data_IF_136928040602
#
_entry.id   IF_136928040602
#
_cell.length_a   1.000
_cell.length_b   1.000
_cell.length_c   1.000
_cell.angle_alpha   90.00
_cell.angle_beta   90.00
_cell.angle_gamma   90.00
#
_symmetry.space_group_name_H-M   'P 1'
#
loop_
_entity.id
_entity.type
_entity.pdbx_description
1 polymer ?
#
# COMPACT_ATOMS: atom_id res chain seq x y z
N UNK A 1 -2.28 -11.12 -25.57
CA UNK A 1 -3.36 -12.04 -24.97
C UNK A 1 -2.42 -13.60 -24.34
N UNK A 2 -2.83 -13.55 -22.94
CA UNK A 2 -3.15 -15.10 -22.07
C UNK A 2 -3.95 -15.87 -22.42
N UNK A 3 -3.69 -17.00 -22.40
CA UNK A 3 -4.71 -18.17 -22.04
C UNK A 3 -4.64 -18.33 -20.38
N UNK A 4 -6.03 -18.36 -20.03
CA UNK A 4 -5.99 -18.94 -18.41
C UNK A 4 -5.90 -20.39 -18.54
N UNK A 5 -5.78 -21.32 -19.57
CA UNK A 5 -6.35 -22.55 -19.02
C UNK A 5 -7.94 -23.22 -18.59
N UNK A 6 -8.92 -22.56 -18.91
CA UNK A 6 -9.97 -22.37 -18.76
C UNK A 6 -10.82 -22.13 -17.18
N UNK A 7 -9.39 -21.57 -16.46
CA UNK A 7 -9.89 -21.10 -14.60
C UNK A 7 -10.42 -19.56 -15.41
N UNK A 8 -11.23 -19.45 -13.90
CA UNK A 8 -11.73 -18.46 -13.46
C UNK A 8 -11.08 -17.13 -13.14
N UNK A 9 -10.77 -16.27 -14.27
CA UNK A 9 -9.89 -14.97 -14.28
C UNK A 9 -10.64 -13.92 -13.56
N UNK A 10 -10.54 -13.07 -12.88
CA UNK A 10 -10.96 -11.91 -12.36
C UNK A 10 -10.39 -10.61 -12.54
N UNK A 11 -10.83 -9.55 -12.95
CA UNK A 11 -10.08 -8.15 -12.88
C UNK A 11 -10.66 -6.70 -13.14
N UNK A 12 -10.48 -5.58 -13.57
CA UNK A 12 -11.32 -4.55 -13.21
C UNK A 12 -11.53 -4.83 -11.92
N UNK A 13 -10.67 -4.63 -10.87
CA UNK A 13 -10.43 -4.32 -9.53
C UNK A 13 -9.87 -3.52 -9.07
N UNK A 14 -10.25 -2.41 -8.31
CA UNK A 14 -9.33 -0.82 -7.53
C UNK A 14 -9.41 -1.41 -6.26
N UNK A 15 -8.27 -2.15 -6.22
CA UNK A 15 -7.89 -2.72 -4.91
C UNK A 15 -7.81 -1.79 -3.79
N UNK A 16 -6.91 -0.55 -4.09
CA UNK A 16 -7.37 0.97 -2.88
C UNK A 16 -8.72 0.80 -2.57
N UNK A 17 -9.59 0.89 -3.02
CA UNK A 17 -11.35 0.82 -2.69
C UNK A 17 -11.59 0.05 -2.15
N UNK A 18 -10.99 -1.51 -2.46
CA UNK A 18 -11.61 -2.55 -2.19
C UNK A 18 -11.26 -3.26 -1.40
N UNK A 19 -9.91 -3.27 -0.50
CA UNK A 19 -9.66 -3.72 0.01
C UNK A 19 -10.05 -3.10 1.49
N UNK A 20 -10.36 -3.02 1.95
CA UNK A 20 -11.08 -2.22 3.33
C UNK A 20 -11.99 -2.73 3.37
N UNK A 21 -13.18 -3.12 2.57
CA UNK A 21 -14.33 -3.51 2.74
C UNK A 21 -15.18 -4.35 1.84
N UNK A 22 -15.05 -4.06 0.74
CA UNK A 22 -15.71 -5.13 -0.59
C UNK A 22 -14.73 -6.83 -0.43
N UNK A 23 -13.30 -6.84 -0.52
CA UNK A 23 -12.76 -8.03 0.07
C UNK A 23 -13.01 -8.73 1.01
N UNK A 24 -13.07 -8.35 2.26
CA UNK A 24 -13.79 -8.71 3.61
C UNK A 24 -14.50 -10.03 3.63
N UNK A 25 -15.59 -8.68 3.36
CA UNK A 25 -17.05 -8.93 2.93
C UNK A 25 -17.04 -9.88 2.12
N UNK A 26 -16.41 -9.93 0.94
CA UNK A 26 -16.47 -11.33 0.30
C UNK A 26 -15.71 -12.23 0.55
N UNK A 27 -14.66 -12.66 1.77
CA UNK A 27 -14.32 -13.82 2.21
C UNK A 27 -15.88 -14.03 2.85
N UNK A 28 -16.59 -13.61 3.77
CA UNK A 28 -18.15 -13.82 4.51
C UNK A 28 -18.75 -14.56 3.88
N UNK A 29 -18.85 -14.22 2.63
CA UNK A 29 -19.96 -14.10 1.59
C UNK A 29 -19.82 -15.23 1.06
N UNK A 30 -18.63 -15.48 -0.01
CA UNK A 30 -17.96 -16.40 -0.82
C UNK A 30 -16.99 -16.75 -1.08
N UNK A 31 -16.18 -17.36 -0.24
CA UNK A 31 -14.37 -17.34 -0.38
C UNK A 31 -14.21 -18.25 -1.05
N UNK A 32 -14.84 -19.44 -1.75
CA UNK A 32 -14.46 -19.66 -2.99
C UNK A 32 -14.16 -18.77 -4.18
N UNK A 33 -15.08 -17.70 -4.25
CA UNK A 33 -14.60 -17.14 -5.66
C UNK A 33 -13.64 -15.80 -4.94
N UNK A 34 -13.92 -15.58 -3.91
CA UNK A 34 -12.97 -14.53 -2.85
C UNK A 34 -11.18 -15.44 -3.65
N UNK A 35 -11.00 -16.56 -3.50
CA UNK A 35 -9.94 -17.29 -3.77
C UNK A 35 -9.48 -17.20 -5.13
N UNK A 36 -10.60 -17.53 -6.08
CA UNK A 36 -10.06 -17.30 -7.04
C UNK A 36 -9.93 -15.53 -7.69
N UNK A 37 -10.21 -15.25 -7.24
CA UNK A 37 -9.48 -13.50 -7.35
C UNK A 37 -8.28 -13.60 -6.66
N UNK A 38 -7.81 -14.15 -5.94
CA UNK A 38 -6.59 -14.12 -5.40
C UNK A 38 -5.71 -15.11 -6.16
N UNK A 39 -6.17 -16.05 -6.83
CA UNK A 39 -5.63 -16.84 -7.93
C UNK A 39 -5.51 -15.61 -9.42
N UNK A 40 -6.09 -15.32 -9.13
CA UNK A 40 -6.20 -14.24 -10.46
C UNK A 40 -4.54 -13.17 -10.71
N UNK A 41 -5.07 -12.31 -9.18
CA UNK A 41 -3.77 -11.77 -8.83
C UNK A 41 -2.85 -12.65 -9.02
N UNK A 42 -2.18 -13.47 -8.35
CA UNK A 42 -1.28 -14.39 -8.80
C UNK A 42 -0.88 -14.32 -9.93
N UNK A 43 -1.64 -14.78 -11.06
CA UNK A 43 -1.67 -15.16 -12.64
C UNK A 43 -0.97 -13.86 -13.27
N UNK A 44 -1.61 -13.12 -12.58
CA UNK A 44 -1.59 -11.36 -13.10
C UNK A 44 0.14 -11.13 -13.47
N UNK A 45 0.82 -11.56 -11.70
CA UNK A 45 1.77 -11.40 -11.06
C UNK A 45 3.02 -12.84 -12.07
N UNK A 46 2.98 -13.45 -12.64
CA UNK A 46 3.22 -14.32 -12.67
C UNK A 46 3.37 -13.54 -14.56
N UNK A 47 2.40 -13.46 -15.36
CA UNK A 47 2.09 -12.91 -16.70
C UNK A 47 2.72 -11.66 -16.62
N UNK A 48 2.74 -10.49 -16.01
CA UNK A 48 3.63 -9.91 -15.83
C UNK A 48 4.81 -9.95 -15.92
N UNK A 49 5.51 -10.83 -15.25
CA UNK A 49 6.89 -10.96 -14.82
C UNK A 49 8.08 -10.89 -14.13
N UNK A 50 7.32 -9.86 -13.57
CA UNK A 50 7.75 -9.06 -11.99
C UNK A 50 7.27 -9.96 -10.72
N UNK A 51 6.77 -10.59 -11.35
CA UNK A 51 6.00 -11.48 -9.95
C UNK A 51 5.50 -10.75 -8.65
N UNK A 52 4.80 -9.52 -9.20
CA UNK A 52 4.51 -8.73 -8.07
C UNK A 52 2.85 -8.36 -8.00
N UNK A 53 2.06 -8.59 -6.71
CA UNK A 53 0.72 -8.68 -6.67
C UNK A 53 0.40 -7.12 -7.51
N UNK A 54 -0.69 -7.32 -8.35
CA UNK A 54 -1.18 -6.27 -8.55
C UNK A 54 -1.77 -4.62 -7.41
N UNK A 55 -1.84 -3.82 -8.01
CA UNK A 55 -2.42 -2.49 -7.42
C UNK A 55 -4.16 -2.29 -7.81
N UNK A 56 -3.81 -2.19 -9.09
CA UNK A 56 -4.98 -2.06 -10.23
C UNK A 56 -4.97 -2.58 -11.00
N UNK A 57 -5.88 -4.18 -11.06
CA UNK A 57 -6.03 -5.20 -11.61
C UNK A 57 -7.30 -4.53 -12.62
N UNK A 58 -6.51 -4.53 -14.65
CA UNK A 58 -7.71 -4.25 -15.13
C UNK A 58 -6.96 -5.38 -16.51
N UNK A 59 -8.09 -5.52 -17.21
CA UNK A 59 -8.52 -6.39 -18.24
C UNK A 59 -6.61 -6.32 -19.34
N UNK A 60 -5.99 -5.48 -18.97
CA UNK A 60 -4.76 -5.00 -20.01
C UNK A 60 -3.64 -5.29 -18.84
N UNK A 61 -3.84 -5.40 -17.55
CA UNK A 61 -3.24 -5.69 -16.85
C UNK A 61 -2.89 -4.85 -15.68
N UNK A 62 -2.09 -4.81 -14.50
CA UNK A 62 -1.98 -3.96 -13.24
C UNK A 62 -1.49 -2.31 -14.10
N UNK A 63 -2.88 -1.04 -14.25
CA UNK A 63 -1.85 -0.27 -14.74
C UNK A 63 -1.61 0.91 -13.70
N UNK A 64 -1.18 0.13 -12.13
CA UNK A 64 -0.50 0.72 -11.44
C UNK A 64 -1.08 1.89 -10.56
N UNK A 65 -2.04 2.15 -10.70
CA UNK A 65 -3.38 3.06 -10.30
C UNK A 65 -3.12 3.68 -8.81
N UNK A 66 -3.20 4.61 -8.05
CA UNK A 66 -3.63 4.94 -6.58
C UNK A 66 -2.30 4.69 -6.08
N UNK A 67 -1.83 4.75 -4.95
CA UNK A 67 -0.67 4.47 -3.81
C UNK A 67 -0.45 3.31 -3.27
N UNK A 68 0.39 2.98 -2.61
CA UNK A 68 0.43 1.87 -1.57
C UNK A 68 0.57 0.31 -2.41
N UNK A 69 0.53 -1.10 -2.06
CA UNK A 69 0.66 -2.36 -2.66
C UNK A 69 -0.60 -2.82 -1.84
N UNK A 70 -1.81 -2.09 -1.40
CA UNK A 70 -2.76 -3.23 -1.02
C UNK A 70 -3.44 -4.59 -1.46
N UNK A 71 -3.19 -5.14 -2.32
CA UNK A 71 -2.93 -6.75 -2.98
C UNK A 71 -2.27 -7.10 -1.75
N UNK A 72 -1.21 -6.84 -0.90
CA UNK A 72 -0.50 -7.85 0.13
C UNK A 72 -2.08 -7.67 0.99
N UNK A 73 -2.66 -6.42 1.15
CA UNK A 73 -3.18 -6.84 2.51
C UNK A 73 -4.60 -7.98 2.25
N UNK A 74 -5.01 -8.07 0.67
CA UNK A 74 -6.01 -8.11 0.11
C UNK A 74 -6.04 -9.99 0.44
N UNK A 75 -4.74 -10.88 -0.03
CA UNK A 75 -3.77 -11.64 0.60
C UNK A 75 -3.97 -12.10 1.80
N UNK A 76 -3.05 -11.12 2.93
CA UNK A 76 -2.77 -11.81 4.35
C UNK A 76 -4.22 -11.68 4.84
N UNK A 77 -5.16 -10.70 4.61
CA UNK A 77 -6.99 -11.05 5.47
C UNK A 77 -7.36 -12.35 4.98
N UNK A 78 -7.30 -12.45 4.23
CA UNK A 78 -7.68 -14.02 3.46
C UNK A 78 -7.20 -15.16 4.01
N UNK A 79 -6.10 -15.11 4.22
CA UNK A 79 -4.79 -16.17 4.75
C UNK A 79 -5.78 -16.15 6.49
N UNK A 80 -5.32 -15.13 7.03
CA UNK A 80 -5.95 -14.73 8.63
C UNK A 80 -7.19 -15.07 8.98
N UNK A 81 -8.47 -15.07 7.79
CA UNK A 81 -9.64 -15.59 8.09
C UNK A 81 -10.16 -16.85 7.37
N UNK A 82 -8.73 -17.91 7.17
CA UNK A 82 -8.98 -19.42 7.54
C UNK A 82 -8.82 -19.55 5.72
N UNK A 83 -8.75 -18.68 4.97
CA UNK A 83 -8.81 -19.22 3.35
C UNK A 83 -7.98 -19.89 3.01
N UNK A 84 -7.72 -21.20 2.86
CA UNK A 84 -6.18 -21.91 2.50
C UNK A 84 -5.78 -22.26 0.84
N UNK A 85 -7.13 -22.12 -0.11
CA UNK A 85 -6.87 -22.69 -1.26
C UNK A 85 -6.03 -22.04 -2.26
N UNK A 86 -5.06 -21.47 -1.96
CA UNK A 86 -3.91 -21.22 -2.44
C UNK A 86 -2.64 -20.72 -2.01
N UNK A 87 -1.28 -20.66 -2.67
CA UNK A 87 0.00 -20.99 -2.57
C UNK A 87 0.55 -19.82 -1.36
N UNK A 88 0.40 -19.70 -0.45
CA UNK A 88 0.92 -18.98 0.65
C UNK A 88 2.25 -18.69 0.05
N UNK A 89 3.22 -19.44 -0.14
CA UNK A 89 4.86 -19.34 -0.01
C UNK A 89 4.62 -18.18 -1.49
N UNK A 90 3.94 -18.32 -2.37
CA UNK A 90 3.98 -18.12 -3.92
C UNK A 90 3.34 -16.49 -3.41
N UNK A 91 2.13 -16.84 -3.15
CA UNK A 91 1.92 -15.43 -2.78
C UNK A 91 1.95 -14.70 -1.58
N UNK A 92 3.35 -15.15 -0.83
CA UNK A 92 4.17 -13.63 0.13
C UNK A 92 5.41 -13.46 -1.04
N UNK A 93 5.98 -14.21 -1.93
CA UNK A 93 6.84 -13.49 -2.62
C UNK A 93 6.64 -12.87 -3.50
N UNK A 94 5.53 -12.93 -4.09
CA UNK A 94 4.58 -11.97 -4.94
C UNK A 94 4.27 -10.82 -3.96
N UNK A 95 3.65 -11.13 -2.83
CA UNK A 95 3.47 -9.62 -2.09
C UNK A 95 4.83 -9.18 -1.66
N UNK A 96 5.95 -9.77 -1.21
CA UNK A 96 7.30 -8.60 -0.93
C UNK A 96 7.95 -8.00 -1.99
N UNK A 97 7.61 -8.68 -3.05
CA UNK A 97 8.45 -8.33 -4.67
C UNK A 97 7.65 -7.15 -4.99
N UNK A 98 6.09 -6.56 -4.35
CA UNK A 98 5.32 -5.85 -4.42
C UNK A 98 5.84 -4.76 -3.41
N UNK A 99 6.42 -4.84 -2.32
CA UNK A 99 7.08 -3.49 -1.51
C UNK A 99 8.75 -3.12 -1.71
N UNK A 100 9.06 -4.29 -2.40
CA UNK A 100 10.75 -3.97 -2.05
C UNK A 100 11.19 -3.78 -3.52
N UNK A 101 10.32 -4.23 -4.83
CA UNK A 101 10.41 -3.67 -5.97
C UNK A 101 9.50 -2.91 -6.72
N UNK A 102 8.84 -2.27 -6.36
CA UNK A 102 7.94 -1.19 -6.82
C UNK A 102 8.42 -0.27 -6.50
N UNK A 103 8.47 1.18 -7.08
CA UNK A 103 8.21 2.29 -6.72
C UNK A 103 6.93 3.06 -5.73
N UNK A 104 7.29 3.49 -4.56
CA UNK A 104 6.27 3.90 -3.56
C UNK A 104 5.50 5.44 -4.23
N UNK A 105 6.35 5.95 -5.10
CA UNK A 105 5.78 7.17 -6.01
C UNK A 105 4.28 6.33 -6.54
N UNK A 106 3.20 6.97 -6.32
CA UNK A 106 1.76 7.01 -6.32
C UNK A 106 1.52 7.35 -8.53
N UNK A 107 1.08 6.29 -8.87
CA UNK A 107 1.06 6.16 -10.02
C UNK A 107 2.02 5.93 -11.21
N UNK A 108 2.98 5.97 -10.52
CA UNK A 108 4.14 5.64 -11.46
C UNK A 108 4.47 4.06 -11.47
N UNK A 109 4.96 3.98 -12.57
CA UNK A 109 5.77 2.50 -13.35
C UNK A 109 6.89 2.35 -13.15
N UNK A 110 8.02 3.39 -13.20
CA UNK A 110 9.56 3.61 -12.83
C UNK A 110 10.18 2.67 -11.97
N UNK A 111 11.41 2.47 -12.23
CA UNK A 111 12.07 1.82 -10.92
C UNK A 111 12.11 2.04 -9.73
N UNK A 112 12.35 1.46 -8.42
CA UNK A 112 12.38 2.10 -7.20
C UNK A 112 13.26 3.62 -7.49
N UNK A 113 13.66 4.43 -7.15
CA UNK A 113 14.56 5.95 -6.99
C UNK A 113 14.86 5.78 -5.36
N UNK A 114 14.64 7.91 -5.95
CA UNK A 114 15.29 8.46 -4.66
C UNK A 114 14.65 8.33 -3.73
N UNK A 115 12.85 8.54 -3.64
CA UNK A 115 11.91 8.21 -2.60
C UNK A 115 12.03 7.16 -1.87
N UNK A 116 12.38 5.46 -2.60
CA UNK A 116 12.28 4.95 -2.15
C UNK A 116 13.39 4.21 -1.37
N UNK A 117 14.54 4.60 -1.58
CA UNK A 117 15.79 4.98 -1.19
C UNK A 117 15.45 5.68 0.52
N UNK A 118 14.91 6.74 0.06
CA UNK A 118 14.74 7.88 1.61
C UNK A 118 14.31 6.74 2.64
N UNK A 119 12.61 6.17 2.09
CA UNK A 119 11.62 5.62 2.76
C UNK A 119 12.13 4.43 3.23
N UNK A 120 13.07 3.34 2.89
CA UNK A 120 13.81 2.59 3.14
C UNK A 120 14.71 2.92 4.48
N UNK A 121 15.41 4.19 4.10
CA UNK A 121 16.54 4.86 5.36
C UNK A 121 15.28 5.58 6.45
N UNK A 122 14.47 6.16 6.53
CA UNK A 122 14.20 7.18 7.37
C UNK A 122 12.61 6.68 7.79
N UNK A 123 11.80 5.59 7.20
CA UNK A 123 10.69 5.22 7.43
C UNK A 123 9.59 6.42 7.09
N UNK A 124 10.12 6.82 6.66
CA UNK A 124 8.72 7.59 5.53
C UNK A 124 8.96 8.58 4.55
N UNK A 125 8.09 9.03 3.33
CA UNK A 125 8.57 9.73 2.40
C UNK A 125 8.49 11.06 2.53
N UNK A 126 9.35 11.79 2.19
CA UNK A 126 9.61 13.27 2.78
C UNK A 126 8.53 14.26 1.41
N UNK A 127 7.81 14.82 2.24
CA UNK A 127 7.28 16.35 1.70
C UNK A 127 7.72 17.53 1.73
N UNK A 128 7.24 18.24 0.46
CA UNK A 128 7.41 19.44 0.17
C UNK A 128 7.15 20.73 0.47
N UNK A 129 7.34 21.63 0.49
CA UNK A 129 7.08 22.31 0.82
C UNK A 129 5.84 23.48 0.37
N UNK A 130 4.89 24.14 0.58
CA UNK A 130 4.12 24.52 -0.03
C UNK A 130 4.53 25.94 -1.02
N UNK A 131 4.35 25.32 -2.46
CA UNK A 131 5.40 26.53 -3.49
C UNK A 131 6.80 25.62 -3.84
N UNK A 132 7.13 24.91 -3.00
CA UNK A 132 8.62 23.79 -3.44
C UNK A 132 7.88 22.96 -4.66
N UNK A 133 9.02 23.24 -5.63
CA UNK A 133 8.92 22.23 -6.79
C UNK A 133 9.60 21.13 -6.66
N UNK A 134 8.84 20.01 -7.42
CA UNK A 134 9.21 18.71 -7.70
C UNK A 134 10.27 18.44 -8.28
N UNK A 135 11.22 18.14 -7.82
CA UNK A 135 12.37 17.30 -8.49
C UNK A 135 12.81 15.97 -9.16
N UNK A 136 11.68 14.89 -8.06
CA UNK A 136 11.90 13.89 -8.41
C UNK A 136 11.32 13.54 -9.28
N UNK A 137 11.72 12.62 -11.06
CA UNK A 137 10.94 12.39 -11.80
C UNK A 137 9.97 11.55 -12.38
N UNK A 138 10.30 10.30 -11.05
CA UNK A 138 9.14 9.34 -10.73
C UNK A 138 7.77 9.54 -10.13
N UNK A 139 7.50 10.70 -9.50
CA UNK A 139 7.09 11.48 -8.57
C UNK A 139 5.65 12.15 -10.18
N UNK A 140 4.56 11.39 -9.86
CA UNK A 140 3.16 12.32 -11.46
C UNK A 140 3.17 13.57 -10.66
N UNK A 141 3.06 14.21 -12.16
CA UNK A 141 2.50 15.66 -11.73
C UNK A 141 1.39 16.15 -11.00
N UNK A 142 0.48 15.12 -11.21
CA UNK A 142 -1.07 15.59 -10.52
C UNK A 142 -0.68 14.77 -9.11
N UNK A 143 -0.68 13.53 -9.30
CA UNK A 143 -0.91 12.70 -7.49
C UNK A 143 0.36 13.30 -6.87
N UNK A 144 1.53 13.83 -7.08
CA UNK A 144 2.36 14.28 -5.91
C UNK A 144 3.10 12.77 -5.68
N UNK A 145 3.67 13.43 -4.40
CA UNK A 145 4.07 12.24 -3.49
C UNK A 145 3.13 11.15 -2.33
N UNK A 146 2.23 12.60 -1.89
CA UNK A 146 1.20 11.93 -1.11
C UNK A 146 1.96 11.07 -0.11
N UNK A 147 2.91 12.10 0.53
CA UNK A 147 3.77 11.82 1.61
C UNK A 147 3.39 10.95 2.90
N UNK A 148 2.46 11.64 3.48
CA UNK A 148 1.65 10.59 4.66
C UNK A 148 0.49 9.47 4.55
N UNK A 149 -0.15 9.36 3.28
CA UNK A 149 -0.66 8.24 2.79
C UNK A 149 0.10 7.78 2.48
N UNK A 150 1.24 7.73 1.78
CA UNK A 150 1.85 6.15 1.01
C UNK A 150 2.59 5.90 2.90
N UNK A 151 3.05 6.99 3.16
CA UNK A 151 4.18 6.11 4.56
C UNK A 151 2.85 5.54 5.16
N UNK A 152 1.62 5.66 5.81
CA UNK A 152 0.30 5.06 6.49
C UNK A 152 0.24 3.80 5.98
N UNK A 153 0.18 3.63 4.18
CA UNK A 153 -0.65 2.75 3.80
C UNK A 153 0.71 1.55 3.63
N UNK A 154 1.66 1.81 3.19
CA UNK A 154 3.24 1.10 3.25
C UNK A 154 3.35 0.20 4.46
N UNK A 155 3.04 0.98 5.68
CA UNK A 155 3.57 0.68 6.71
C UNK A 155 2.37 -0.69 7.48
N UNK A 156 1.10 -0.35 6.63
CA UNK A 156 0.18 -1.26 6.75
C UNK A 156 0.12 -2.66 5.89
N UNK A 157 0.72 -2.30 4.61
CA UNK A 157 1.27 -3.18 3.60
C UNK A 157 2.83 -4.32 4.53
N UNK A 158 3.71 -3.85 5.31
CA UNK A 158 4.56 -4.14 5.69
C UNK A 158 3.95 -4.92 7.12
N UNK A 159 2.76 -4.30 7.87
CA UNK A 159 2.42 -5.55 8.72
C UNK A 159 1.85 -6.86 8.33
N UNK A 160 0.89 -6.28 7.02
CA UNK A 160 0.16 -7.74 6.58
C UNK A 160 1.37 -8.58 6.13
N UNK A 161 2.66 -8.08 5.81
CA UNK A 161 3.67 -8.57 5.29
C UNK A 161 4.11 -9.35 6.14
N UNK A 162 4.23 -9.17 7.68
CA UNK A 162 4.90 -10.19 8.83
C UNK A 162 3.90 -11.10 9.20
N UNK A 163 2.69 -10.81 8.89
CA UNK A 163 2.04 -11.86 9.58
C UNK A 163 1.81 -12.70 8.37
N UNK A 164 1.96 -12.84 7.32
CA UNK A 164 2.24 -14.04 5.87
C UNK A 164 3.54 -14.57 6.33
N UNK A 165 4.73 -13.40 7.10
CA UNK A 165 6.46 -14.17 7.07
C UNK A 165 5.72 -15.14 7.93
N UNK A 166 5.48 -15.10 8.95
CA UNK A 166 5.38 -15.58 10.48
C UNK A 166 4.13 -16.93 10.05
N UNK A 167 3.43 -16.69 9.31
CA UNK A 167 2.55 -18.11 8.94
C UNK A 167 3.28 -18.90 8.19
N UNK A 168 4.18 -19.09 7.48
CA UNK A 168 5.71 -19.40 6.98
C UNK A 168 6.56 -19.63 7.71
N UNK A 169 6.61 -19.45 9.02
CA UNK A 169 7.50 -19.82 9.74
C UNK A 169 8.96 -18.88 9.36
N UNK A 170 9.31 -17.76 8.72
CA UNK A 170 10.27 -16.97 8.16
C UNK A 170 10.03 -15.87 9.80
N UNK A 171 10.63 -16.23 10.35
CA UNK A 171 10.65 -15.69 11.46
C UNK A 171 11.48 -13.97 11.79
N UNK A 172 12.53 -14.11 10.90
CA UNK A 172 13.55 -12.85 10.97
C UNK A 172 12.89 -11.84 9.52
N UNK A 173 12.28 -12.10 9.16
CA UNK A 173 11.42 -11.78 7.71
C UNK A 173 9.96 -10.92 8.40
N UNK A 174 9.36 -11.90 9.66
CA UNK A 174 8.27 -11.49 9.75
C UNK A 174 8.90 -10.25 11.23
N UNK A 175 9.78 -10.42 11.88
CA UNK A 175 10.41 -9.54 12.80
C UNK A 175 10.58 -8.59 11.88
N UNK A 176 11.10 -7.99 11.17
CA UNK A 176 11.82 -7.31 9.75
C UNK A 176 10.50 -6.00 9.47
N UNK A 177 9.32 -7.44 9.42
CA UNK A 177 8.48 -6.22 8.50
C UNK A 177 7.52 -5.49 9.59
N UNK A 178 7.57 -6.61 10.95
CA UNK A 178 6.83 -5.85 11.81
C UNK A 178 7.57 -4.50 12.23
N UNK A 179 8.71 -4.49 12.77
CA UNK A 179 9.33 -3.46 12.97
C UNK A 179 9.33 -2.35 11.75
N UNK A 180 9.20 -2.59 10.41
CA UNK A 180 8.96 -1.68 9.57
C UNK A 180 7.56 -1.21 9.80
N UNK A 181 6.66 -1.98 9.89
CA UNK A 181 4.99 -1.70 10.05
C UNK A 181 5.01 -0.29 10.80
N UNK A 182 5.58 -0.02 12.07
CA UNK A 182 5.84 1.00 12.56
C UNK A 182 6.36 2.45 12.01
N UNK A 183 6.66 2.44 11.15
CA UNK A 183 6.68 3.62 10.40
C UNK A 183 5.90 4.72 10.39
N UNK A 184 5.11 4.28 10.41
CA UNK A 184 3.62 5.70 10.60
C UNK A 184 4.28 6.30 11.40
N UNK A 185 4.94 5.77 12.99
CA UNK A 185 4.93 6.75 13.93
C UNK A 185 5.60 7.81 13.80
N UNK A 186 6.44 7.79 12.92
CA UNK A 186 7.32 9.19 12.59
C UNK A 186 6.76 10.03 11.72
N UNK A 187 5.41 10.10 11.23
CA UNK A 187 4.66 11.00 11.03
C UNK A 187 3.72 11.45 12.28
N UNK A 188 3.47 11.12 13.44
CA UNK A 188 2.64 10.94 14.15
C UNK A 188 2.93 12.98 15.19
N UNK A 189 2.25 13.60 14.78
CA UNK A 189 2.79 14.79 16.01
C UNK A 189 1.91 14.54 17.21
N UNK A 190 3.15 14.54 17.81
CA UNK A 190 1.99 14.25 19.03
C UNK A 190 1.30 15.82 19.92
N UNK A 191 1.89 16.88 19.33
CA UNK A 191 1.42 18.52 19.81
C UNK A 191 0.30 18.65 19.11
N UNK A 192 -0.03 17.72 18.20
CA UNK A 192 -1.41 18.31 17.40
C UNK A 192 -2.55 16.90 17.55
N UNK A 193 -2.22 15.60 17.77
CA UNK A 193 -2.80 14.30 17.64
C UNK A 193 -2.64 14.12 16.55
N UNK A 194 -2.36 14.32 15.44
CA UNK A 194 -2.79 14.12 14.03
C UNK A 194 -1.32 14.02 13.12
N UNK A 195 -1.46 12.95 12.25
CA UNK A 195 -0.38 13.27 10.71
C UNK A 195 -0.31 14.06 10.44
N UNK A 196 1.50 14.22 10.08
CA UNK A 196 1.99 14.99 10.02
C UNK A 196 2.87 15.27 8.65
N UNK A 197 2.47 15.99 7.91
CA UNK A 197 4.11 15.19 6.97
C UNK A 197 5.27 15.77 7.38
N UNK A 198 6.78 15.64 7.60
CA UNK A 198 7.47 15.89 7.44
C UNK A 198 8.54 16.29 6.12
N UNK A 199 9.55 17.04 6.11
CA UNK A 199 10.72 17.61 5.07
C UNK A 199 11.88 16.09 5.16
N UNK A 200 12.80 16.07 4.68
CA UNK A 200 13.36 15.85 3.84
C UNK A 200 15.02 15.78 5.23
N UNK A 201 14.85 16.88 6.16
CA UNK A 201 15.14 17.22 7.83
C UNK A 201 14.46 16.36 8.85
N UNK A 202 13.54 15.75 8.29
CA UNK A 202 12.52 15.55 9.64
C UNK A 202 11.95 16.33 10.34
N UNK A 203 11.63 17.37 9.88
CA UNK A 203 10.98 18.67 10.56
C UNK A 203 9.26 18.71 10.08
N UNK A 204 8.54 18.44 10.58
CA UNK A 204 7.14 18.55 10.36
C UNK A 204 6.82 20.19 9.55
N UNK A 205 5.71 20.08 8.68
CA UNK A 205 5.90 20.97 7.14
C UNK A 205 5.18 21.65 8.17
N UNK A 206 5.53 23.35 8.52
CA UNK A 206 4.30 24.27 8.41
C UNK A 206 4.31 25.86 7.70
N UNK A 207 2.97 26.38 7.53
CA UNK A 207 1.91 26.10 8.16
C UNK A 207 1.02 24.84 7.88
N UNK A 208 0.63 23.76 8.58
CA UNK A 208 -0.22 22.79 7.63
C UNK A 208 -1.30 22.97 8.35
N UNK A 209 -2.11 22.92 7.52
CA UNK A 209 -3.99 23.02 7.63
C UNK A 209 -4.64 21.28 7.53
N UNK A 210 -4.65 20.79 9.04
CA UNK A 210 -5.49 19.14 8.73
C UNK A 210 -6.86 19.03 8.68
N UNK A 211 -7.35 20.75 8.54
CA UNK A 211 -8.82 20.41 7.99
C UNK A 211 -8.75 20.87 6.53
N UNK A 212 -8.17 20.91 6.26
CA UNK A 212 -8.24 21.29 4.53
C UNK A 212 -7.63 20.05 3.33
N UNK A 213 -9.37 19.58 3.08
CA UNK A 213 -8.95 18.41 2.28
C UNK A 213 -8.18 18.15 0.91
N UNK A 214 -7.39 19.55 0.61
CA UNK A 214 -6.70 19.62 -1.05
C UNK A 214 -7.80 19.30 -2.37
N UNK A 215 -8.40 20.53 -2.48
CA UNK A 215 -9.10 20.39 -3.67
C UNK A 215 -8.22 20.51 -5.24
N UNK A 216 -8.68 19.91 -6.16
CA UNK A 216 -7.95 20.24 -7.13
C UNK A 216 -6.99 21.52 -7.35
N UNK A 217 -6.47 22.25 -7.56
CA UNK A 217 -5.58 23.30 -7.92
C UNK A 217 -4.97 24.40 -7.30
N UNK A 218 -4.93 23.80 -5.80
CA UNK A 218 -3.60 24.68 -5.04
C UNK A 218 -3.05 24.04 -4.26
N UNK A 219 -2.00 23.43 -4.83
CA UNK A 219 -0.61 23.16 -3.79
C UNK A 219 0.01 22.35 -2.20
N UNK A 220 -1.72 22.23 -2.21
CA UNK A 220 -1.75 21.48 -0.54
C UNK A 220 -2.22 20.17 -0.46
N UNK A 221 -1.87 19.35 -1.46
CA UNK A 221 -2.38 17.85 -1.76
C UNK A 221 -2.42 16.90 -0.58
N UNK A 222 -1.58 17.93 0.39
CA UNK A 222 -1.22 17.00 1.26
C UNK A 222 -2.07 16.05 2.22
N UNK A 223 -3.28 16.92 2.62
CA UNK A 223 -4.63 17.43 3.51
C UNK A 223 -5.60 16.47 3.50
N UNK A 224 -5.77 16.29 2.38
CA UNK A 224 -6.88 15.55 1.82
C UNK A 224 -6.96 14.33 1.76
N UNK A 225 -5.43 13.42 1.61
CA UNK A 225 -5.07 11.65 1.63
C UNK A 225 -4.92 11.75 3.10
N UNK A 226 -4.11 12.56 4.10
CA UNK A 226 -4.01 12.13 5.28
C UNK A 226 -5.44 12.39 5.93
N UNK A 227 -6.76 13.02 5.57
CA UNK A 227 -7.78 12.85 6.52
C UNK A 227 -9.02 11.58 5.82
N UNK A 228 -8.90 11.26 4.50
CA UNK A 228 -9.37 10.05 3.90
C UNK A 228 -8.21 8.94 4.61
N UNK A 229 -7.65 8.58 4.76
CA UNK A 229 -7.13 7.44 5.45
C UNK A 229 -6.71 7.66 6.54
N UNK A 230 -6.69 8.45 7.92
CA UNK A 230 -7.14 9.06 9.20
C UNK A 230 -8.53 8.00 9.24
N UNK A 231 -9.83 8.30 8.52
CA UNK A 231 -10.83 7.67 8.53
C UNK A 231 -11.28 6.32 8.11
N UNK A 232 -10.35 5.88 7.37
CA UNK A 232 -10.63 4.55 6.65
C UNK A 232 -9.64 3.56 7.41
N UNK A 233 -7.93 4.02 7.67
CA UNK A 233 -7.34 3.37 8.49
C UNK A 233 -7.56 2.89 10.14
N UNK A 234 -8.06 4.05 10.70
CA UNK A 234 -8.63 4.23 12.01
C UNK A 234 -8.82 3.00 12.32
N UNK A 235 -9.85 2.23 11.68
CA UNK A 235 -10.46 0.98 12.36
C UNK A 235 -9.91 -0.27 11.76
N UNK A 236 -8.76 -0.39 10.94
CA UNK A 236 -7.56 -1.38 10.76
C UNK A 236 -6.25 -0.97 11.57
N UNK A 237 -6.24 0.02 11.63
CA UNK A 237 -4.73 -0.05 13.04
C UNK A 237 -5.34 0.28 14.23
N UNK A 238 -6.78 -0.06 14.70
CA UNK A 238 -7.02 0.07 16.07
C UNK A 238 -6.53 -1.58 16.12
N UNK A 239 -6.24 -2.48 15.25
CA UNK A 239 -5.60 -4.04 15.86
C UNK A 239 -4.33 -4.12 16.14
N UNK A 240 -3.78 -3.01 15.67
CA UNK A 240 -2.40 -2.80 15.67
C UNK A 240 -2.56 -2.05 16.65
N UNK A 241 -3.25 -1.38 17.89
CA UNK A 241 -2.69 -0.60 18.66
C UNK A 241 -3.41 -1.44 19.68
N UNK A 242 -3.75 -2.46 20.20
CA UNK A 242 -4.54 -3.08 20.90
C UNK A 242 -3.73 -4.41 21.02
N UNK A 243 -2.54 -4.66 20.02
CA UNK A 243 -1.99 -6.51 20.30
C UNK A 243 -0.19 -5.46 21.02
#
# INVERSE_FOLDING_TARGET
VHDDGGHAYYTDDWVWDSYRAAHPLRILLDAPKHTDMIRSFLRMAEMDGRHCLPNFPEITGDSRRMNCNHGVSVVADAWCKGVRDFDLREAYACAKNSVEKKTLAPWSSAAPGWLDSFYMEKGYIPALYPGEKETVPEVNSWEKRQAVAVTLGTSYDQWCLSRMAAALGLEHEAEHYLDCSYNYRSLFNPQTSFFHPKDKEGKFIEPFDYRFSGGRGRGITMARITLGYIVGTCSTMQAIWWS
#
